data_IF_751914661737
#
_entry.id   IF_751914661737
#
_cell.length_a   1.000
_cell.length_b   1.000
_cell.length_c   1.000
_cell.angle_alpha   90.00
_cell.angle_beta   90.00
_cell.angle_gamma   90.00
#
_symmetry.space_group_name_H-M   'P 1'
#
loop_
_entity.id
_entity.type
_entity.pdbx_description
1 polymer ?
#
# COMPACT_ATOMS: atom_id res chain seq x y z
N UNK A 1 -1.38 21.50 7.66
CA UNK A 1 -1.11 20.04 8.28
C UNK A 1 -1.83 20.04 9.54
N UNK A 2 -2.90 19.07 9.31
CA UNK A 2 -2.99 19.01 10.51
C UNK A 2 -2.76 17.58 11.29
N UNK A 3 -1.90 17.44 12.43
CA UNK A 3 -0.96 17.07 12.92
C UNK A 3 -1.80 15.40 13.11
N UNK A 4 -1.69 14.86 12.13
CA UNK A 4 -2.42 12.96 12.59
C UNK A 4 -1.43 12.43 13.52
N UNK A 5 -0.31 12.66 13.29
CA UNK A 5 0.83 12.00 14.53
C UNK A 5 0.30 12.59 16.24
N UNK A 6 -0.02 14.04 16.39
CA UNK A 6 -0.57 14.12 17.40
C UNK A 6 -2.03 13.49 18.08
N UNK A 7 -2.58 12.73 16.95
CA UNK A 7 -4.17 12.28 17.71
C UNK A 7 -3.78 10.90 17.39
N UNK A 8 -2.80 10.00 17.17
CA UNK A 8 -2.53 8.57 17.47
C UNK A 8 -1.78 8.29 19.27
N UNK A 9 -1.95 7.64 19.62
CA UNK A 9 -1.40 6.46 20.54
C UNK A 9 -0.49 5.83 19.91
N UNK A 10 0.66 5.72 20.93
CA UNK A 10 1.85 4.83 20.73
C UNK A 10 0.85 3.43 21.43
N UNK A 11 1.44 2.43 20.08
CA UNK A 11 0.84 1.16 20.50
C UNK A 11 1.73 0.35 21.17
N UNK A 12 1.99 -0.86 21.26
CA UNK A 12 3.21 -2.29 21.22
C UNK A 12 2.76 -3.10 20.34
N UNK A 13 3.48 -4.33 19.85
CA UNK A 13 3.18 -5.16 19.24
C UNK A 13 2.01 -5.96 19.73
N UNK A 14 1.82 -6.57 21.26
CA UNK A 14 0.58 -7.06 21.83
C UNK A 14 -0.74 -6.33 21.04
N UNK A 15 -0.88 -5.51 21.62
CA UNK A 15 -2.30 -4.24 20.69
C UNK A 15 -1.86 -4.40 19.66
N UNK A 16 -0.94 -4.37 18.53
CA UNK A 16 -1.00 -4.20 17.18
C UNK A 16 -1.32 -5.57 16.60
N UNK A 17 -1.18 -6.70 17.35
CA UNK A 17 -1.43 -8.05 16.71
C UNK A 17 -2.76 -8.83 17.09
N UNK A 18 -3.55 -7.96 18.50
CA UNK A 18 -4.78 -8.40 18.57
C UNK A 18 -5.54 -7.52 17.80
N UNK A 19 -4.90 -6.50 17.13
CA UNK A 19 -5.88 -5.04 16.26
C UNK A 19 -6.34 -6.37 15.03
N UNK A 20 -5.09 -7.29 14.70
CA UNK A 20 -5.50 -8.02 13.65
C UNK A 20 -5.69 -9.29 13.36
N UNK A 21 -5.64 -9.74 14.70
CA UNK A 21 -6.43 -11.56 15.00
C UNK A 21 -8.14 -11.38 14.22
N UNK A 22 -8.48 -10.46 14.24
CA UNK A 22 -10.22 -11.04 13.78
C UNK A 22 -9.83 -11.26 12.61
N UNK A 23 -9.17 -10.96 11.86
CA UNK A 23 -9.23 -11.48 10.50
C UNK A 23 -8.41 -12.08 9.77
N UNK A 24 -7.47 -12.82 11.24
CA UNK A 24 -6.24 -13.44 10.63
C UNK A 24 -6.40 -14.77 10.08
N UNK A 25 -7.53 -15.34 10.12
CA UNK A 25 -8.58 -16.73 9.63
C UNK A 25 -8.96 -16.15 8.09
N UNK A 26 -9.32 -15.00 8.17
CA UNK A 26 -9.63 -14.64 6.67
C UNK A 26 -8.17 -14.53 5.66
N UNK A 27 -6.94 -13.73 6.22
CA UNK A 27 -6.26 -13.88 5.30
C UNK A 27 -5.45 -15.09 5.33
N UNK A 28 -5.12 -16.02 6.55
CA UNK A 28 -5.12 -17.62 5.58
C UNK A 28 -5.61 -18.68 5.04
N UNK A 29 -6.91 -18.08 5.05
CA UNK A 29 -8.10 -18.60 3.91
C UNK A 29 -8.08 -18.66 2.08
N UNK A 30 -7.67 -16.79 2.79
CA UNK A 30 -6.89 -16.11 0.79
C UNK A 30 -5.55 -16.35 0.32
N UNK A 31 -4.87 -16.64 1.51
CA UNK A 31 -3.66 -17.38 1.14
C UNK A 31 -3.41 -18.77 0.68
N UNK A 32 -4.20 -19.71 1.35
CA UNK A 32 -4.32 -21.01 0.59
C UNK A 32 -4.92 -21.20 -0.76
N UNK A 33 -5.56 -20.34 -0.88
CA UNK A 33 -6.66 -20.12 -1.91
C UNK A 33 -5.72 -18.94 -3.34
N UNK A 34 -4.55 -18.37 -3.19
CA UNK A 34 -3.79 -17.83 -4.18
C UNK A 34 -2.94 -18.72 -4.89
N UNK A 35 -2.46 -19.67 -4.17
CA UNK A 35 -1.18 -20.77 -4.73
C UNK A 35 0.15 -20.09 -4.31
N UNK A 36 0.58 -19.28 -3.69
CA UNK A 36 1.57 -18.05 -3.20
C UNK A 36 1.54 -18.58 -1.76
N UNK A 37 2.76 -19.33 -1.03
CA UNK A 37 2.68 -19.15 0.05
C UNK A 37 3.57 -18.58 1.36
N UNK A 38 2.76 -18.04 2.43
CA UNK A 38 4.30 -17.21 3.05
C UNK A 38 4.06 -15.33 2.78
N UNK A 39 3.02 -15.22 2.15
CA UNK A 39 3.18 -13.88 1.75
C UNK A 39 2.44 -13.23 2.90
N UNK A 40 1.58 -13.74 3.59
CA UNK A 40 0.57 -13.36 5.11
C UNK A 40 1.71 -13.29 6.51
N UNK A 41 2.17 -12.30 6.55
CA UNK A 41 2.88 -12.59 7.78
C UNK A 41 2.42 -11.93 8.83
N UNK A 42 1.73 -11.38 9.60
CA UNK A 42 0.85 -10.74 10.94
C UNK A 42 1.75 -10.62 11.47
N UNK A 43 3.17 -11.41 11.86
CA UNK A 43 3.53 -11.26 12.82
C UNK A 43 4.76 -10.30 12.43
N UNK A 44 5.23 -10.44 11.07
CA UNK A 44 5.73 -9.75 10.57
C UNK A 44 5.41 -7.98 10.45
N UNK A 45 4.10 -8.11 10.17
CA UNK A 45 3.06 -6.86 10.08
C UNK A 45 3.21 -6.09 10.92
N UNK A 46 3.21 -6.55 12.45
CA UNK A 46 3.02 -5.89 13.67
C UNK A 46 4.58 -5.74 14.30
N UNK A 47 5.74 -6.64 13.73
CA UNK A 47 7.15 -6.26 13.97
C UNK A 47 7.82 -4.95 13.91
N UNK A 48 8.79 -4.71 14.88
CA UNK A 48 9.68 -3.79 14.67
C UNK A 48 9.12 -2.20 14.71
N UNK A 49 10.01 -1.37 14.95
CA UNK A 49 9.39 0.22 15.02
C UNK A 49 8.71 0.60 15.84
N UNK A 50 8.23 1.74 15.91
CA UNK A 50 7.81 2.54 16.86
C UNK A 50 6.26 1.98 16.20
N UNK A 51 5.17 2.38 16.53
CA UNK A 51 3.62 1.61 15.96
C UNK A 51 2.57 3.10 17.29
N UNK A 52 1.68 3.66 15.71
CA UNK A 52 0.77 4.35 16.55
C UNK A 52 -0.56 4.12 15.70
N UNK A 53 -1.40 4.22 16.63
CA UNK A 53 -2.76 3.89 16.38
C UNK A 53 -3.61 4.89 16.48
N UNK A 54 -4.40 5.32 15.37
CA UNK A 54 -5.66 6.16 15.35
C UNK A 54 -7.02 5.07 15.73
N UNK A 55 -7.48 5.56 16.58
CA UNK A 55 -9.11 4.94 16.61
C UNK A 55 -9.96 5.69 16.37
N UNK A 56 -10.71 4.64 15.10
CA UNK A 56 -11.94 4.83 14.29
C UNK A 56 -11.22 5.30 12.86
N UNK A 57 -12.20 6.06 11.88
CA UNK A 57 -12.00 6.73 11.01
C UNK A 57 -11.46 7.59 10.73
N UNK A 58 -10.85 7.99 9.47
CA UNK A 58 -9.98 9.44 9.46
C UNK A 58 -10.13 9.67 8.28
N UNK A 59 -10.29 11.02 7.58
CA UNK A 59 -9.86 11.87 6.71
C UNK A 59 -8.93 12.94 6.94
N UNK A 60 -8.03 13.01 5.80
CA UNK A 60 -7.22 13.86 5.66
C UNK A 60 -6.82 14.32 4.67
N UNK A 61 -6.22 15.12 4.45
CA UNK A 61 -5.69 15.69 3.07
C UNK A 61 -4.92 15.29 2.34
N UNK A 62 -3.23 14.70 2.63
CA UNK A 62 -2.21 13.92 2.22
C UNK A 62 -1.80 13.34 3.29
N UNK A 63 -0.92 11.84 3.22
CA UNK A 63 -0.13 11.61 4.11
C UNK A 63 1.46 11.39 3.48
N UNK A 64 1.69 11.50 4.04
CA UNK A 64 3.51 11.39 4.21
C UNK A 64 4.32 10.79 5.19
N UNK A 65 4.81 9.46 5.28
CA UNK A 65 5.50 8.55 5.76
C UNK A 65 6.72 8.83 5.56
N UNK A 66 7.37 9.23 6.29
CA UNK A 66 8.80 9.46 6.48
C UNK A 66 9.77 8.36 6.55
N UNK A 67 10.75 7.98 6.21
CA UNK A 67 11.86 6.59 6.05
C UNK A 67 12.31 6.71 7.62
N UNK A 68 12.04 5.33 8.26
CA UNK A 68 12.50 5.19 9.55
C UNK A 68 11.37 5.97 10.08
N UNK A 69 10.54 6.48 9.87
CA UNK A 69 9.27 7.18 10.77
C UNK A 69 8.11 5.78 11.69
N UNK A 70 7.28 5.96 12.23
CA UNK A 70 6.22 4.87 12.80
C UNK A 70 5.51 4.33 11.94
N UNK A 71 4.59 3.15 11.93
CA UNK A 71 4.20 2.30 11.70
C UNK A 71 2.22 2.89 12.00
N UNK A 72 1.49 3.79 10.74
CA UNK A 72 0.30 3.80 11.42
C UNK A 72 -0.80 2.28 11.05
N UNK A 73 -1.41 2.81 12.42
CA UNK A 73 -2.35 1.90 12.44
C UNK A 73 -3.73 2.43 12.87
N UNK A 74 -4.96 2.42 11.53
CA UNK A 74 -6.17 3.15 11.45
C UNK A 74 -7.32 1.77 11.74
N UNK A 75 -7.66 2.14 13.23
CA UNK A 75 -9.09 1.28 13.94
C UNK A 75 -10.31 0.98 12.49
N UNK A 76 -10.35 1.91 11.56
CA UNK A 76 -11.48 1.80 10.60
C UNK A 76 -10.67 2.37 8.77
N UNK A 77 -11.69 3.05 8.67
CA UNK A 77 -11.65 3.11 7.49
C UNK A 77 -10.71 4.85 7.15
N UNK A 78 -9.36 4.76 6.38
CA UNK A 78 -8.42 6.20 5.95
C UNK A 78 -9.24 6.57 4.33
N UNK A 79 -9.62 7.58 4.76
CA UNK A 79 -9.41 8.21 3.50
C UNK A 79 -8.72 9.38 3.19
N UNK A 80 -7.83 9.67 2.34
CA UNK A 80 -6.63 10.76 1.68
C UNK A 80 -6.99 10.96 0.53
N UNK A 81 -7.59 12.40 0.33
CA UNK A 81 -7.92 13.03 -0.51
C UNK A 81 -7.02 13.29 -1.51
N UNK A 82 -6.02 13.32 -1.32
CA UNK A 82 -4.52 13.25 -2.23
C UNK A 82 -3.56 12.39 -2.46
N UNK A 83 -2.38 12.48 -2.00
CA UNK A 83 -1.44 11.38 -2.20
C UNK A 83 -0.65 10.61 -0.96
N UNK A 84 -0.65 9.18 -0.82
CA UNK A 84 -0.19 8.87 -0.27
C UNK A 84 1.04 8.59 -0.40
N UNK A 85 2.42 9.42 0.29
CA UNK A 85 3.50 9.16 -0.14
C UNK A 85 3.97 7.66 1.32
N UNK A 86 4.62 7.21 0.87
CA UNK A 86 5.38 6.10 1.75
C UNK A 86 6.66 6.19 1.92
N UNK A 87 7.81 6.01 1.77
CA UNK A 87 9.17 6.31 1.44
C UNK A 87 10.02 5.22 1.73
N UNK A 88 10.83 5.07 1.45
CA UNK A 88 11.86 3.82 1.55
C UNK A 88 12.00 3.64 2.81
N UNK A 89 12.20 2.56 3.95
CA UNK A 89 12.26 2.12 5.38
C UNK A 89 10.91 2.99 6.30
N UNK A 90 10.39 3.57 5.20
CA UNK A 90 8.89 4.16 6.29
C UNK A 90 8.04 3.13 6.87
N UNK A 91 7.49 3.34 7.94
CA UNK A 91 6.92 2.31 8.92
C UNK A 91 5.39 1.84 8.22
N UNK A 92 5.00 1.04 8.47
CA UNK A 92 3.83 0.12 7.88
C UNK A 92 2.56 0.94 7.70
N UNK A 93 2.03 1.03 6.98
CA UNK A 93 0.49 1.77 6.92
C UNK A 93 -0.31 0.67 7.17
N UNK A 94 -1.59 0.44 7.85
CA UNK A 94 -1.97 -0.54 8.57
C UNK A 94 -3.27 -0.32 8.65
N UNK A 95 -4.44 -0.36 7.74
CA UNK A 95 -6.21 -0.26 7.49
C UNK A 95 -6.55 -1.13 8.11
N UNK A 96 -7.63 -1.21 9.20
CA UNK A 96 -8.55 -2.48 9.88
C UNK A 96 -10.14 -2.01 8.89
N UNK A 97 -10.28 -0.95 8.01
CA UNK A 97 -11.18 -1.02 7.31
C UNK A 97 -10.62 -0.70 5.60
N UNK A 98 -11.58 0.37 5.05
CA UNK A 98 -11.43 0.68 3.65
C UNK A 98 -10.18 1.79 3.77
N UNK A 99 -9.20 1.97 2.76
CA UNK A 99 -8.36 2.59 2.21
C UNK A 99 -8.87 3.49 0.53
N UNK A 100 -8.74 4.86 1.25
CA UNK A 100 -9.66 5.63 -0.21
C UNK A 100 -8.54 6.52 -0.59
N UNK A 101 -7.62 6.62 -1.66
CA UNK A 101 -6.89 7.56 -1.83
C UNK A 101 -6.83 8.06 -3.43
N UNK A 102 -6.43 9.41 -3.64
CA UNK A 102 -6.29 9.81 -5.19
C UNK A 102 -5.12 9.20 -6.04
N UNK A 103 -3.80 9.29 -5.08
CA UNK A 103 -3.03 8.21 -5.65
C UNK A 103 -2.21 7.87 -4.33
N UNK A 104 -1.26 6.43 -4.56
CA UNK A 104 -0.58 5.93 -3.77
C UNK A 104 0.87 5.83 -4.64
N UNK A 105 2.34 6.11 -4.09
CA UNK A 105 3.70 5.97 -3.85
C UNK A 105 3.84 5.41 -2.88
N UNK A 106 4.31 4.03 -2.39
CA UNK A 106 5.07 3.57 -1.82
C UNK A 106 6.36 2.32 -2.11
N UNK A 107 7.29 2.56 -0.89
CA UNK A 107 8.11 1.92 -0.68
C UNK A 107 8.33 0.91 0.25
N UNK A 108 6.82 1.05 1.06
CA UNK A 108 6.87 -0.40 2.33
C UNK A 108 5.75 -0.81 1.83
N UNK A 109 5.52 -1.39 3.71
CA UNK A 109 4.41 -2.37 3.63
C UNK A 109 2.95 -1.57 3.60
N UNK A 110 1.91 -1.91 2.69
CA UNK A 110 0.43 -1.55 3.23
C UNK A 110 -0.48 -2.88 3.47
N UNK A 111 -1.06 -2.54 4.51
CA UNK A 111 -2.43 -3.72 4.64
C UNK A 111 -3.28 -3.01 4.84
N UNK A 112 -3.94 -3.60 4.40
CA UNK A 112 -5.65 -3.33 4.30
C UNK A 112 -6.86 -4.20 4.38
N UNK A 113 -7.65 -4.24 5.65
CA UNK A 113 -8.45 -5.40 5.53
C UNK A 113 -10.13 -5.43 4.95
N UNK A 114 -10.56 -4.45 4.94
CA UNK A 114 -11.08 -3.77 3.73
C UNK A 114 -10.87 -3.69 2.34
N UNK A 115 -11.42 -2.83 1.78
CA UNK A 115 -11.75 -2.25 0.46
C UNK A 115 -10.34 -1.30 -0.12
N UNK A 116 -9.48 -1.31 -1.08
CA UNK A 116 -8.42 -0.69 -1.42
C UNK A 116 -8.76 0.66 -2.75
N UNK A 117 -9.23 1.55 -2.67
CA UNK A 117 -9.98 2.59 -3.41
C UNK A 117 -9.31 3.30 -3.95
N UNK A 118 -8.95 3.35 -5.12
CA UNK A 118 -7.68 4.46 -5.82
C UNK A 118 -8.09 5.04 -6.91
N UNK A 119 -8.15 6.59 -6.92
CA UNK A 119 -9.14 6.82 -8.38
C UNK A 119 -7.96 6.95 -9.34
N UNK A 120 -6.54 6.97 -9.52
CA UNK A 120 -6.00 7.36 -10.07
C UNK A 120 -4.46 5.95 -10.08
N UNK A 121 -3.51 6.04 -9.44
CA UNK A 121 -2.18 5.44 -9.53
C UNK A 121 -1.67 4.76 -8.13
N UNK A 122 -1.86 3.20 -8.26
CA UNK A 122 -0.92 2.84 -7.14
C UNK A 122 -0.12 2.13 -7.56
N UNK A 123 1.54 3.14 -6.93
CA UNK A 123 2.62 2.88 -7.86
C UNK A 123 3.60 1.76 -6.08
N UNK A 124 3.98 0.87 -6.74
CA UNK A 124 5.03 0.13 -5.34
C UNK A 124 6.14 -0.37 -6.22
N UNK A 125 6.81 0.12 -4.78
CA UNK A 125 8.63 0.49 -5.44
C UNK A 125 9.46 -0.47 -4.69
N UNK A 126 8.90 -1.67 -4.62
CA UNK A 126 10.66 -2.22 -3.54
C UNK A 126 9.63 -3.45 -3.73
N UNK A 127 11.33 -4.64 -3.58
CA UNK A 127 11.09 -5.66 -3.48
C UNK A 127 10.82 -6.66 -2.00
N UNK A 128 11.08 -6.06 -1.22
CA UNK A 128 10.94 -7.09 0.07
C UNK A 128 9.64 -6.23 0.52
N UNK A 129 9.12 -5.39 0.23
CA UNK A 129 7.95 -5.27 0.96
C UNK A 129 6.64 -5.14 0.03
N UNK A 130 5.59 -5.07 0.76
CA UNK A 130 4.40 -5.75 -0.59
C UNK A 130 2.65 -4.44 -0.13
N UNK A 131 1.76 -4.75 -1.41
CA UNK A 131 0.60 -3.95 -0.69
C UNK A 131 -0.96 -5.59 -0.81
N UNK A 132 -1.05 -5.61 0.67
CA UNK A 132 -2.05 -7.12 0.81
C UNK A 132 -3.47 -6.40 1.30
N UNK A 133 -4.03 -6.36 0.33
CA UNK A 133 -5.81 -6.39 0.65
C UNK A 133 -6.81 -7.48 0.66
N UNK A 134 -7.20 -7.27 1.49
CA UNK A 134 -8.47 -8.41 2.05
C UNK A 134 -9.49 -8.66 0.86
N UNK A 135 -10.46 -6.97 1.11
CA UNK A 135 -11.24 -6.42 0.45
C UNK A 135 -10.76 -6.02 -1.27
N UNK A 136 -11.93 -5.71 -2.15
CA UNK A 136 -11.38 -5.40 -3.31
C UNK A 136 -10.79 -4.36 -3.58
N UNK A 137 -10.08 -4.63 -4.83
CA UNK A 137 -8.73 -3.55 -5.35
C UNK A 137 -9.46 -2.60 -6.47
N UNK A 138 -9.88 -1.13 -6.51
CA UNK A 138 -10.09 -0.36 -7.42
C UNK A 138 -8.98 0.46 -7.58
N UNK A 139 -8.51 0.55 -9.25
CA UNK A 139 -7.30 1.71 -9.23
C UNK A 139 -7.40 2.18 -10.88
N UNK A 140 -7.18 3.09 -11.23
CA UNK A 140 -6.68 2.91 -13.11
C UNK A 140 -5.40 2.15 -13.49
N UNK A 141 -4.49 2.63 -12.68
CA UNK A 141 -3.16 2.06 -12.95
C UNK A 141 -2.84 1.37 -11.90
N UNK A 142 -2.41 -0.20 -11.72
CA UNK A 142 -1.74 -0.14 -10.49
C UNK A 142 0.21 -0.52 -11.43
N UNK A 143 1.07 -0.11 -10.94
CA UNK A 143 2.79 -0.40 -11.71
C UNK A 143 3.51 -0.93 -10.17
N UNK A 144 3.81 -1.97 -10.72
CA UNK A 144 4.60 -3.15 -9.84
C UNK A 144 6.28 -2.73 -10.32
N UNK A 145 6.95 -1.71 -9.80
CA UNK A 145 8.40 -1.32 -9.92
C UNK A 145 9.27 -2.01 -8.80
N UNK A 146 10.49 -2.54 -9.24
CA UNK A 146 11.54 -3.35 -8.39
C UNK A 146 10.88 -4.61 -7.70
N UNK A 147 9.31 -5.91 -8.62
CA UNK A 147 9.42 -6.61 -8.05
C UNK A 147 8.12 -6.33 -7.06
N UNK A 148 7.66 -5.16 -6.31
CA UNK A 148 6.42 -4.95 -5.76
C UNK A 148 5.24 -5.49 -5.91
N UNK A 149 5.21 -6.61 -4.09
CA UNK A 149 4.20 -7.69 -4.86
C UNK A 149 2.51 -6.82 -4.32
N UNK A 150 2.18 -7.53 -4.95
CA UNK A 150 0.70 -6.88 -5.36
C UNK A 150 -0.52 -8.24 -4.55
N UNK A 151 -0.66 -8.85 -3.29
CA UNK A 151 -1.74 -9.53 -3.30
C UNK A 151 -3.19 -9.20 -2.62
N UNK A 152 -3.80 -8.80 -3.87
CA UNK A 152 -5.22 -8.20 -3.71
C UNK A 152 -6.22 -9.43 -3.61
N UNK A 153 -6.45 -10.06 -2.41
CA UNK A 153 -7.51 -11.15 -2.72
C UNK A 153 -8.75 -11.20 -2.72
N UNK A 154 -9.09 -10.15 -2.57
CA UNK A 154 -10.94 -9.64 -3.08
C UNK A 154 -11.19 -9.41 -4.37
N UNK A 155 -10.14 -9.84 -4.96
CA UNK A 155 -9.86 -9.48 -6.66
C UNK A 155 -9.34 -8.05 -6.83
N UNK A 156 -9.73 -7.82 -8.47
CA UNK A 156 -9.48 -6.38 -8.59
C UNK A 156 -9.91 -5.50 -9.77
N UNK A 157 -10.41 -4.44 -9.95
CA UNK A 157 -11.03 -3.72 -10.70
C UNK A 157 -9.95 -2.77 -11.08
N UNK A 158 -9.18 -2.72 -12.32
CA UNK A 158 -8.21 -1.93 -12.52
C UNK A 158 -7.92 -2.17 -14.69
N UNK A 159 -8.03 -0.69 -14.47
CA UNK A 159 -7.85 -0.15 -16.34
C UNK A 159 -6.53 -0.76 -16.69
N UNK A 160 -5.09 -0.26 -15.65
CA UNK A 160 -3.76 -0.90 -16.72
C UNK A 160 -3.20 -1.42 -15.61
N UNK A 161 -2.61 -2.60 -15.88
CA UNK A 161 -1.28 -3.05 -14.87
C UNK A 161 -0.07 -3.00 -15.72
N UNK A 162 0.98 -2.81 -14.77
CA UNK A 162 2.58 -2.48 -15.45
C UNK A 162 3.19 -3.50 -14.39
N UNK A 163 4.11 -4.11 -15.25
CA UNK A 163 5.03 -4.73 -14.17
C UNK A 163 6.68 -4.52 -14.85
N UNK A 164 7.60 -3.77 -14.35
CA UNK A 164 8.51 -3.33 -14.77
C UNK A 164 9.47 -4.48 -15.11
N UNK A 165 9.61 -5.57 -14.74
CA UNK A 165 10.39 -6.95 -14.16
C UNK A 165 9.67 -7.64 -15.18
N UNK A 166 8.36 -7.99 -15.10
CA UNK A 166 7.55 -9.12 -16.28
C UNK A 166 7.42 -10.11 -16.17
N UNK A 167 7.84 -10.84 -14.24
CA UNK A 167 7.38 -11.93 -13.73
C UNK A 167 7.33 -11.64 -11.84
N UNK A 168 6.36 -10.41 -11.48
CA UNK A 168 6.13 -10.09 -10.75
C UNK A 168 5.00 -10.91 -10.36
N UNK A 169 4.70 -11.71 -9.13
CA UNK A 169 4.01 -12.60 -9.10
C UNK A 169 2.60 -11.58 -8.83
N UNK A 170 1.27 -12.65 -8.85
CA UNK A 170 -0.34 -11.95 -9.17
C UNK A 170 -0.46 -10.30 -9.44
N UNK A 171 0.72 -10.40 -10.68
CA UNK A 171 0.68 -9.35 -11.90
C UNK A 171 0.23 -10.00 -12.80
N UNK A 172 -0.79 -11.16 -13.17
CA UNK A 172 -1.15 -12.17 -14.27
C UNK A 172 -2.26 -10.65 -15.19
N UNK A 173 -1.70 -10.55 -16.68
CA UNK A 173 -2.14 -9.72 -17.40
C UNK A 173 -1.74 -7.83 -17.56
N UNK A 174 -0.54 -8.43 -16.49
CA UNK A 174 0.53 -6.91 -16.97
C UNK A 174 0.88 -6.87 -17.87
N UNK A 175 1.00 -6.09 -18.73
CA UNK A 175 1.71 -4.79 -19.72
C UNK A 175 3.21 -5.13 -19.01
N UNK A 176 3.74 -6.04 -19.83
CA UNK A 176 6.09 -5.96 -19.91
C UNK A 176 6.18 -4.72 -20.67
N UNK A 177 6.50 -3.80 -20.15
CA UNK A 177 6.96 -2.44 -20.14
C UNK A 177 8.56 -2.35 -19.88
N UNK A 178 9.31 -2.87 -19.24
CA UNK A 178 10.43 -2.47 -19.05
C UNK A 178 10.24 -0.79 -18.48
N UNK A 179 11.62 -0.25 -17.69
CA UNK A 179 11.76 1.18 -17.39
C UNK A 179 11.36 2.13 -18.37
N UNK A 180 11.31 1.89 -19.58
CA UNK A 180 10.91 3.08 -21.08
C UNK A 180 9.54 3.24 -21.05
N UNK A 181 8.69 2.19 -20.17
CA UNK A 181 7.19 2.56 -20.18
C UNK A 181 7.03 3.62 -19.16
N UNK A 182 7.57 4.07 -17.80
CA UNK A 182 7.39 5.04 -17.14
C UNK A 182 7.81 6.61 -17.79
N UNK A 183 7.21 7.18 -17.25
CA UNK A 183 7.26 8.94 -17.48
C UNK A 183 7.90 9.25 -16.56
N UNK A 184 8.88 9.11 -16.35
CA UNK A 184 10.04 9.46 -14.83
C UNK A 184 11.54 9.37 -15.55
N UNK A 185 12.29 10.19 -14.91
CA UNK A 185 13.99 10.69 -14.82
C UNK A 185 14.23 9.34 -14.98
N UNK A 186 14.02 8.97 -13.40
CA UNK A 186 13.97 7.71 -12.23
C UNK A 186 13.35 6.55 -12.09
N UNK A 187 13.40 5.73 -12.71
CA UNK A 187 12.24 4.77 -12.77
C UNK A 187 11.67 3.87 -11.10
N UNK A 188 12.78 4.52 -10.55
CA UNK A 188 12.76 3.88 -9.00
C UNK A 188 12.80 5.10 -8.07
N UNK A 189 12.49 6.23 -8.11
CA UNK A 189 12.45 7.20 -7.39
C UNK A 189 11.00 7.45 -6.77
N UNK A 190 10.95 7.19 -5.63
CA UNK A 190 9.01 7.58 -5.17
C UNK A 190 9.23 8.96 -4.64
N UNK A 191 9.87 9.22 -4.50
CA UNK A 191 9.73 10.96 -4.22
C UNK A 191 9.18 11.66 -5.52
N UNK A 192 9.98 11.18 -6.85
CA UNK A 192 9.32 11.63 -8.36
C UNK A 192 7.83 11.17 -8.41
N UNK A 193 7.51 10.11 -8.37
CA UNK A 193 6.82 9.66 -8.62
C UNK A 193 5.87 10.39 -7.86
N UNK A 194 5.91 10.50 -6.65
CA UNK A 194 4.52 10.87 -5.84
C UNK A 194 4.22 12.64 -6.12
N UNK A 195 5.63 13.65 -6.82
CA UNK A 195 5.66 14.92 -7.07
C UNK A 195 5.06 14.57 -8.56
N UNK A 196 4.78 13.67 -8.99
CA UNK A 196 4.24 13.06 -10.40
C UNK A 196 3.04 13.22 -9.71
N UNK A 197 2.43 12.40 -9.34
CA UNK A 197 1.30 11.93 -9.51
C UNK A 197 0.46 12.93 -8.17
N UNK A 198 1.05 14.33 -7.29
CA UNK A 198 0.40 15.30 -7.11
C UNK A 198 0.27 16.46 -8.02
N UNK A 199 0.55 16.42 -8.80
CA UNK A 199 0.52 16.95 -9.64
C UNK A 199 -0.32 17.19 -11.01
N UNK A 200 -1.08 15.32 -10.94
CA UNK A 200 -2.04 14.88 -11.65
C UNK A 200 -1.53 14.40 -12.76
N UNK A 201 -0.32 14.31 -12.68
CA UNK A 201 0.69 13.45 -14.32
C UNK A 201 0.81 12.11 -13.91
N UNK A 202 0.37 11.65 -15.08
CA UNK A 202 0.84 9.99 -15.64
C UNK A 202 1.97 9.70 -15.21
N UNK A 203 2.02 8.37 -14.89
CA UNK A 203 3.27 7.63 -14.53
C UNK A 203 3.87 6.93 -15.74
N UNK A 204 3.23 6.11 -17.08
CA UNK A 204 3.07 5.80 -17.51
C UNK A 204 2.99 6.47 -18.93
N UNK A 205 3.94 6.13 -19.88
CA UNK A 205 4.07 6.89 -20.96
C UNK A 205 2.65 6.29 -22.00
N UNK A 206 2.37 7.33 -22.66
CA UNK A 206 1.19 7.01 -23.72
C UNK A 206 0.99 6.00 -24.41
#
# INVERSE_FOLDING_TARGET
MDDLWAKTTPIDEMIATQLLEPTREAWNEREANSGVDGIVDIECWVSGGERRLYEGSIEIDELVMEPEGPSLFVAGDLTVRGVIQQGFRAGFLVVLGTLRAKSISTCAQIVVTGDLVVEDTIYGNCTNYMTSVLGKTKARVIISAKEHYFCLYGGREVELLVDTYGDTPNMEGAQHTGNDALAMDEPYDEVEAATKLRAGTSLVVP
#
